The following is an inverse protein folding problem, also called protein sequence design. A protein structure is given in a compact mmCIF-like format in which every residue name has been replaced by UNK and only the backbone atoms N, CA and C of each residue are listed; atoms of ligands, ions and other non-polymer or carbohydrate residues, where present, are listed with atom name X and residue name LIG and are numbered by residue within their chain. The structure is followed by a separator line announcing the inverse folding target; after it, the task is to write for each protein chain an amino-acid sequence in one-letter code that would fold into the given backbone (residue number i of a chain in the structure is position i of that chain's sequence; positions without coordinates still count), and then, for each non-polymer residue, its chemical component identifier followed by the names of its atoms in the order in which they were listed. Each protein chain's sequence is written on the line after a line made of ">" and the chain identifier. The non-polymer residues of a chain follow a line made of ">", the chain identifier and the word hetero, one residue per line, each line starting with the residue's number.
data_IF_028641710154
#
_entry.id   IF_028641710154
#
_cell.length_a   1.000
_cell.length_b   1.000
_cell.length_c   1.000
_cell.angle_alpha   90.00
_cell.angle_beta   90.00
_cell.angle_gamma   90.00
#
_symmetry.space_group_name_H-M   'P 1'
#
loop_
_entity.id
_entity.type
_entity.pdbx_description
1 polymer ?
#
# COMPACT_ATOMS: atom_id res chain seq x y z
N UNK A 1 21.49 -4.86 -4.14
CA UNK A 1 20.96 -4.03 -5.38
C UNK A 1 21.12 -2.33 -5.53
N UNK A 2 21.59 -1.86 -6.08
CA UNK A 2 21.16 -0.75 -6.59
C UNK A 2 20.21 0.14 -5.76
N UNK A 3 20.42 1.70 -5.48
CA UNK A 3 19.04 2.18 -5.15
C UNK A 3 18.46 2.14 -5.80
N UNK A 4 17.10 1.77 -5.31
CA UNK A 4 15.76 1.89 -5.55
C UNK A 4 15.82 3.64 -6.53
N UNK A 5 16.72 4.88 -6.32
CA UNK A 5 16.47 6.02 -6.85
C UNK A 5 17.59 6.07 -8.15
N UNK A 6 18.24 4.88 -8.21
CA UNK A 6 19.53 4.75 -9.60
C UNK A 6 18.93 4.96 -10.92
N UNK A 7 19.74 5.45 -11.82
CA UNK A 7 19.35 5.57 -12.96
C UNK A 7 18.39 3.98 -13.90
N UNK A 8 18.75 3.18 -13.44
CA UNK A 8 18.48 1.66 -13.81
C UNK A 8 16.85 1.29 -13.52
N UNK A 9 16.64 1.61 -12.38
CA UNK A 9 14.95 1.92 -11.79
C UNK A 9 14.20 2.45 -12.73
N UNK A 10 14.61 4.01 -12.72
CA UNK A 10 14.18 4.85 -13.68
C UNK A 10 14.31 4.39 -15.10
N UNK A 11 14.93 3.76 -15.69
CA UNK A 11 14.88 3.04 -16.71
C UNK A 11 13.74 1.95 -17.22
N UNK A 12 13.67 1.22 -16.22
CA UNK A 12 12.74 -0.04 -16.11
C UNK A 12 11.21 1.14 -15.80
N UNK A 13 10.83 1.70 -15.09
CA UNK A 13 9.42 2.48 -14.73
C UNK A 13 9.32 2.91 -15.92
N UNK A 14 9.73 3.78 -16.55
CA UNK A 14 9.92 4.48 -17.87
C UNK A 14 9.68 3.77 -19.20
N UNK A 15 10.53 2.83 -19.16
CA UNK A 15 10.75 2.52 -20.82
C UNK A 15 10.36 0.93 -20.74
N UNK A 16 10.70 0.04 -19.78
CA UNK A 16 10.58 -1.57 -19.54
C UNK A 16 9.05 -1.67 -19.35
N UNK A 17 8.70 -1.42 -17.83
CA UNK A 17 7.42 -1.49 -17.64
C UNK A 17 6.56 -0.37 -17.44
N UNK A 18 6.35 0.55 -18.64
CA UNK A 18 5.61 1.59 -18.36
C UNK A 18 4.36 1.25 -19.08
N UNK A 19 3.75 1.79 -18.18
CA UNK A 19 2.13 1.62 -18.41
C UNK A 19 1.43 3.21 -18.45
N UNK A 20 0.40 3.39 -19.01
CA UNK A 20 -0.66 4.54 -18.86
C UNK A 20 -0.65 5.20 -17.81
N UNK A 21 -0.09 6.35 -17.25
CA UNK A 21 -0.86 6.94 -16.06
C UNK A 21 -1.84 7.32 -16.23
N UNK A 22 -2.31 6.61 -15.00
CA UNK A 22 -4.15 6.94 -14.50
C UNK A 22 -4.41 8.49 -14.68
N UNK A 23 -5.53 8.86 -14.86
CA UNK A 23 -5.89 10.44 -14.64
C UNK A 23 -5.66 10.83 -13.22
N UNK A 24 -5.36 12.21 -13.12
CA UNK A 24 -5.58 12.55 -11.94
C UNK A 24 -6.73 12.68 -11.28
N UNK A 25 -6.77 12.39 -10.12
CA UNK A 25 -8.13 12.19 -9.57
C UNK A 25 -8.72 13.90 -8.66
N UNK A 26 -9.38 14.21 -8.85
CA UNK A 26 -10.01 15.78 -8.17
C UNK A 26 -11.15 15.50 -7.07
N UNK A 27 -10.53 16.00 -5.50
CA UNK A 27 -11.28 16.12 -4.43
C UNK A 27 -12.00 16.87 -4.47
N UNK A 28 -13.57 16.00 -4.79
CA UNK A 28 -15.40 16.78 -4.17
C UNK A 28 -15.45 16.84 -3.15
N UNK A 29 -15.01 16.19 -2.73
CA UNK A 29 -15.69 15.76 -0.51
C UNK A 29 -14.37 16.04 0.06
N UNK A 30 -14.25 16.75 1.72
CA UNK A 30 -12.94 16.43 2.09
C UNK A 30 -12.71 15.13 2.87
N UNK A 31 -11.39 14.49 3.03
CA UNK A 31 -11.03 13.63 3.59
C UNK A 31 -11.72 13.91 4.90
N UNK A 32 -12.18 12.93 5.62
CA UNK A 32 -12.68 12.99 6.86
C UNK A 32 -12.27 11.64 8.12
N UNK A 33 -11.93 11.09 7.53
CA UNK A 33 -10.96 10.02 8.46
C UNK A 33 -9.57 9.28 7.94
N UNK A 34 -9.19 9.18 9.00
CA UNK A 34 -7.76 8.83 8.74
C UNK A 34 -7.44 7.62 10.00
N UNK A 35 -7.61 6.46 8.97
CA UNK A 35 -7.23 5.15 10.17
C UNK A 35 -5.85 4.63 9.90
N UNK A 36 -4.93 5.08 10.47
CA UNK A 36 -3.42 5.32 10.54
C UNK A 36 -2.75 4.29 11.17
N UNK A 37 -3.30 2.83 11.43
CA UNK A 37 -2.85 1.60 11.80
C UNK A 37 -2.60 1.18 11.41
N UNK A 38 -1.35 -0.23 11.49
CA UNK A 38 -0.40 -0.53 10.38
C UNK A 38 -1.49 -2.15 10.05
N UNK A 39 -1.04 -2.07 8.86
CA UNK A 39 -1.94 -3.48 8.49
C UNK A 39 -1.29 -4.96 9.57
N UNK A 40 -2.53 -5.40 9.40
CA UNK A 40 -3.05 -6.61 10.32
C UNK A 40 -3.20 -5.81 11.91
N UNK A 41 -3.98 -4.73 11.50
CA UNK A 41 -4.42 -4.08 12.96
C UNK A 41 -6.19 -3.81 12.53
N UNK A 42 -6.64 -4.88 11.83
CA UNK A 42 -8.22 -4.74 11.75
C UNK A 42 -8.60 -3.46 11.15
N UNK A 43 -7.46 -3.30 9.87
CA UNK A 43 -7.59 -2.74 8.94
C UNK A 43 -9.01 -2.76 8.19
N UNK A 44 -9.37 -3.95 7.68
CA UNK A 44 -10.36 -4.52 6.64
C UNK A 44 -11.80 -4.24 6.93
N UNK A 45 -11.66 -4.79 8.43
CA UNK A 45 -12.91 -4.44 9.47
C UNK A 45 -13.32 -3.08 9.70
N UNK A 46 -12.27 -2.31 9.92
CA UNK A 46 -12.62 -0.75 9.99
C UNK A 46 -13.20 -0.25 8.48
N UNK A 47 -12.72 -0.54 7.74
CA UNK A 47 -12.95 -0.14 6.02
C UNK A 47 -14.44 -0.55 6.15
N UNK A 48 -14.90 -1.64 6.30
CA UNK A 48 -16.08 -2.41 6.22
C UNK A 48 -17.37 -1.46 7.07
N UNK A 49 -16.54 -1.14 8.92
CA UNK A 49 -16.97 -0.45 9.99
C UNK A 49 -17.68 0.67 8.54
N UNK A 50 -16.57 1.71 8.19
CA UNK A 50 -16.89 3.01 7.81
C UNK A 50 -17.78 2.93 6.45
N UNK A 51 -17.90 2.08 5.67
CA UNK A 51 -18.79 2.06 4.81
C UNK A 51 -20.10 2.14 5.21
N UNK A 52 -20.50 1.08 6.44
CA UNK A 52 -21.59 0.50 6.89
C UNK A 52 -22.05 2.11 7.31
N UNK A 53 -21.25 3.06 7.99
CA UNK A 53 -21.54 3.93 8.67
C UNK A 53 -22.08 5.45 8.00
N UNK A 54 -22.26 5.21 6.58
CA UNK A 54 -22.18 5.96 5.50
C UNK A 54 -20.94 6.77 4.72
N UNK A 55 -19.95 6.10 5.04
CA UNK A 55 -18.60 6.67 4.21
C UNK A 55 -18.81 6.73 2.72
N UNK A 56 -18.86 7.16 1.87
CA UNK A 56 -18.95 6.85 0.49
C UNK A 56 -18.06 5.99 -0.29
N UNK A 57 -16.37 6.43 0.20
CA UNK A 57 -15.36 5.37 0.01
C UNK A 57 -14.65 5.81 0.66
N UNK A 58 -13.99 4.11 1.68
CA UNK A 58 -12.97 4.03 2.36
C UNK A 58 -11.84 3.67 1.98
N UNK A 59 -10.97 3.88 0.98
CA UNK A 59 -9.61 3.51 0.46
C UNK A 59 -8.88 2.78 1.31
N UNK A 60 -8.35 1.45 0.79
CA UNK A 60 -7.58 0.47 1.91
C UNK A 60 -6.63 -0.02 0.58
N UNK A 61 -5.47 -0.25 1.51
CA UNK A 61 -4.36 -1.08 0.42
C UNK A 61 -4.57 -2.05 -0.55
N UNK A 62 -6.02 -2.95 -0.33
CA UNK A 62 -6.44 -3.18 -1.82
C UNK A 62 -6.53 -2.81 -2.72
N UNK A 63 -6.75 -1.26 -2.72
CA UNK A 63 -7.46 -0.87 -3.82
C UNK A 63 -5.82 -0.15 -4.57
N UNK A 64 -4.59 -0.35 -4.09
CA UNK A 64 -3.28 0.08 -4.61
C UNK A 64 -2.82 -0.69 -5.63
N UNK A 65 -3.47 -2.10 -5.76
CA UNK A 65 -3.46 -3.31 -6.38
C UNK A 65 -4.71 -3.45 -7.41
N UNK A 66 -5.91 -2.98 -6.78
CA UNK A 66 -7.13 -4.04 -7.51
C UNK A 66 -7.65 -2.96 -8.34
N UNK A 67 -7.76 -1.75 -7.93
CA UNK A 67 -8.45 -0.45 -8.94
C UNK A 67 -7.96 -0.67 -10.61
N UNK A 68 -9.01 -0.33 -10.87
CA UNK A 68 -8.64 -0.03 -12.42
C UNK A 68 -9.28 1.24 -12.94
N UNK A 69 -8.36 2.31 -13.22
CA UNK A 69 -7.09 2.10 -13.66
C UNK A 69 -6.40 2.37 -12.36
N UNK A 70 -4.80 1.59 -12.47
CA UNK A 70 -3.97 0.94 -11.61
C UNK A 70 -3.55 2.28 -10.93
N UNK A 71 -3.00 3.00 -10.10
CA UNK A 71 -2.23 3.90 -9.26
C UNK A 71 -1.51 3.77 -8.58
N UNK A 72 -0.77 2.17 -9.05
CA UNK A 72 0.51 1.97 -7.79
C UNK A 72 1.65 2.74 -8.42
N UNK A 73 1.99 3.22 -9.57
CA UNK A 73 3.06 4.26 -10.16
C UNK A 73 2.74 5.51 -9.32
N UNK A 74 2.19 6.35 -8.89
CA UNK A 74 1.73 7.17 -8.50
C UNK A 74 2.48 7.21 -7.27
N UNK A 75 1.77 5.81 -6.35
CA UNK A 75 2.38 5.67 -4.90
C UNK A 75 3.79 4.87 -4.88
N UNK A 76 4.19 4.68 -5.88
CA UNK A 76 6.17 4.40 -5.92
C UNK A 76 6.74 5.84 -5.92
N UNK A 77 5.44 7.29 -7.01
CA UNK A 77 6.73 8.39 -6.66
C UNK A 77 6.46 9.18 -5.43
N UNK A 78 5.29 8.81 -4.53
CA UNK A 78 5.43 9.51 -3.24
C UNK A 78 6.49 8.58 -2.35
N UNK A 79 6.38 6.86 -2.69
CA UNK A 79 7.67 6.84 -1.77
C UNK A 79 8.55 7.08 -2.23
N UNK A 80 8.99 7.02 -3.64
CA UNK A 80 10.65 7.44 -3.55
C UNK A 80 10.64 8.81 -3.36
N UNK A 81 9.66 10.33 -3.17
CA UNK A 81 9.72 11.26 -2.36
C UNK A 81 10.04 11.19 -0.85
N UNK A 82 9.16 10.70 -0.36
CA UNK A 82 9.43 10.11 0.70
C UNK A 82 10.67 9.76 1.27
N UNK A 83 11.12 8.61 1.00
CA UNK A 83 12.65 7.98 1.54
C UNK A 83 13.65 8.39 0.24
N UNK A 84 13.92 8.77 -0.66
CA UNK A 84 15.31 9.50 -1.20
C UNK A 84 14.95 11.10 -1.82
N UNK A 85 14.06 11.76 -1.32
CA UNK A 85 13.95 12.83 -1.77
C UNK A 85 13.88 13.26 -3.15
N UNK A 86 13.51 14.38 -3.25
CA UNK A 86 13.17 15.29 -5.05
C UNK A 86 15.26 15.80 -5.41
N UNK A 87 14.81 15.92 -6.58
CA UNK A 87 16.36 16.87 -7.21
C UNK A 87 16.47 18.16 -6.32
N UNK A 88 15.11 18.88 -6.50
CA UNK A 88 15.21 19.96 -6.04
C UNK A 88 14.85 20.17 -4.57
N UNK A 89 15.28 19.01 -3.75
CA UNK A 89 15.44 19.27 -2.39
C UNK A 89 14.28 18.49 -1.96
N UNK A 90 13.14 19.59 -2.31
CA UNK A 90 11.56 18.99 -1.93
C UNK A 90 10.62 17.85 -1.88
N UNK A 91 10.96 17.60 -0.22
CA UNK A 91 10.73 15.78 -0.09
C UNK A 91 9.48 15.78 0.65
N UNK A 92 8.57 17.18 1.00
CA UNK A 92 7.42 17.38 1.14
C UNK A 92 5.91 16.57 0.28
N UNK A 93 5.65 16.02 0.60
CA UNK A 93 3.96 15.32 -0.25
C UNK A 93 3.00 16.27 -0.38
N UNK A 94 2.78 16.65 -1.05
CA UNK A 94 1.61 17.79 -0.97
C UNK A 94 -0.04 17.09 -1.04
N UNK A 95 -1.13 18.05 -0.75
CA UNK A 95 -2.16 17.58 -0.50
C UNK A 95 -2.77 17.32 -1.70
N UNK A 96 -2.53 18.34 -2.90
CA UNK A 96 -2.80 17.39 -4.16
C UNK A 96 -2.22 16.53 -4.57
N UNK A 97 -0.98 16.20 -4.43
CA UNK A 97 -0.32 14.44 -4.38
C UNK A 97 -0.89 13.04 -4.41
N UNK A 98 -1.55 13.68 -2.88
CA UNK A 98 -2.55 12.98 -2.18
C UNK A 98 -3.80 12.86 -2.78
N UNK A 99 -4.25 14.15 -3.34
CA UNK A 99 -6.20 14.30 -4.20
C UNK A 99 -5.76 13.84 -5.32
N UNK A 100 -4.66 13.34 -6.23
CA UNK A 100 -4.08 13.01 -7.27
C UNK A 100 -5.05 11.35 -7.17
N UNK A 101 -4.46 10.69 -6.40
CA UNK A 101 -4.65 9.56 -6.21
C UNK A 101 -6.07 8.51 -5.07
N UNK A 102 -5.93 9.98 -4.17
CA UNK A 102 -7.19 9.64 -2.99
C UNK A 102 -8.77 10.14 -3.20
N UNK A 103 -8.10 11.02 -4.23
CA UNK A 103 -9.33 12.16 -4.83
C UNK A 103 -11.09 11.81 -4.53
N UNK A 104 -11.02 10.13 -4.58
CA UNK A 104 -12.60 9.73 -4.71
C UNK A 104 -12.75 9.13 -3.37
N UNK A 105 -12.06 9.07 -2.42
CA UNK A 105 -11.99 8.40 -1.12
C UNK A 105 -12.20 9.72 0.42
N UNK A 106 -13.11 9.49 0.87
CA UNK A 106 -13.41 10.74 1.84
C UNK A 106 -12.83 9.79 3.18
N UNK A 107 -12.14 9.03 3.09
CA UNK A 107 -11.45 7.90 4.31
C UNK A 107 -10.29 7.15 3.70
N UNK A 108 -9.22 6.68 4.01
CA UNK A 108 -8.37 6.21 3.94
C UNK A 108 -7.53 5.08 4.87
N UNK A 109 -6.88 3.82 5.13
CA UNK A 109 -6.82 2.54 5.91
C UNK A 109 -5.56 1.84 5.42
N UNK A 110 -5.04 1.29 6.03
CA UNK A 110 -4.31 0.26 5.35
C UNK A 110 -2.63 0.95 5.40
N UNK A 111 -2.40 -0.20 4.24
CA UNK A 111 -0.97 0.59 3.67
C UNK A 111 -0.81 1.91 3.35
N UNK A 112 -1.78 2.83 2.40
CA UNK A 112 -2.21 4.02 2.21
C UNK A 112 -2.09 4.97 3.15
N UNK A 113 -2.30 4.83 4.53
CA UNK A 113 -3.01 5.40 5.55
C UNK A 113 -1.65 5.40 6.40
N UNK A 114 -1.19 3.96 6.56
CA UNK A 114 -0.15 3.27 7.84
C UNK A 114 1.66 4.00 6.96
N UNK A 115 1.67 4.07 5.64
CA UNK A 115 2.87 4.16 5.13
C UNK A 115 3.24 5.78 5.33
N UNK A 116 2.13 6.34 4.88
CA UNK A 116 2.00 8.13 4.75
C UNK A 116 1.57 8.67 5.74
N UNK A 117 1.25 8.00 7.11
CA UNK A 117 0.35 8.74 8.72
C UNK A 117 1.31 10.37 8.61
N UNK A 118 2.17 10.15 9.08
CA UNK A 118 2.67 11.83 9.22
C UNK A 118 2.58 12.52 7.96
N UNK A 119 2.50 12.31 6.80
CA UNK A 119 2.54 13.20 5.50
C UNK A 119 0.50 13.29 5.71
N UNK A 120 -0.06 12.02 5.56
CA UNK A 120 -1.29 12.69 5.63
C UNK A 120 -2.29 13.61 6.67
N UNK A 121 -1.67 13.20 8.12
CA UNK A 121 -1.99 14.21 9.16
C UNK A 121 -2.03 15.39 9.02
N UNK A 122 -0.70 15.65 8.50
CA UNK A 122 -0.32 16.84 8.39
C UNK A 122 -0.94 17.77 6.89
N UNK A 123 -1.23 17.15 5.96
CA UNK A 123 -2.45 17.34 4.58
C UNK A 123 -3.54 17.48 4.57
N UNK A 124 -3.91 16.64 5.66
CA UNK A 124 -5.68 16.81 5.98
C UNK A 124 -5.86 16.85 7.75
N UNK A 125 -5.41 18.53 7.48
CA UNK A 125 -5.48 18.84 9.67
C UNK A 125 -7.12 18.84 10.03
N UNK A 126 -7.87 18.37 9.43
CA UNK A 126 -9.51 18.66 9.91
C UNK A 126 -9.96 17.06 10.06
N UNK A 127 -9.11 15.69 9.40
CA UNK A 127 -9.36 14.90 9.69
C UNK A 127 -9.47 14.33 10.98
N UNK A 128 -10.81 13.62 11.17
CA UNK A 128 -10.33 12.79 11.92
C UNK A 128 -9.62 11.72 12.52
N UNK A 129 -8.79 11.40 13.15
CA UNK A 129 -7.65 10.47 13.34
C UNK A 129 -7.78 9.02 14.08
N UNK A 130 -7.54 7.88 13.76
CA UNK A 130 -7.96 6.77 13.85
C UNK A 130 -6.92 6.35 14.39
N UNK A 131 -6.13 5.96 15.44
CA UNK A 131 -4.86 4.67 15.76
C UNK A 131 -5.80 3.22 15.91
N UNK A 132 -5.68 2.60 15.06
CA UNK A 132 -6.48 1.33 15.12
C UNK A 132 -5.07 0.59 15.28
N UNK A 133 -5.11 -0.60 16.99
CA UNK A 133 -3.93 -1.09 16.88
C UNK A 133 -4.77 -2.42 17.29
N UNK A 134 -3.57 -3.60 18.17
CA UNK A 134 -3.79 -4.53 18.98
C UNK A 134 -3.28 -4.98 20.08
N UNK A 135 -3.90 -5.43 21.22
CA UNK A 135 -3.60 -5.33 22.21
C UNK A 135 -2.20 -5.80 22.64
N UNK A 136 -2.11 -7.04 21.77
CA UNK A 136 -0.99 -8.46 21.83
C UNK A 136 -0.32 -7.92 20.75
N UNK A 137 0.54 -7.26 21.11
CA UNK A 137 2.28 -7.38 20.50
C UNK A 137 2.47 -8.49 19.45
N UNK A 138 2.11 -9.15 19.84
CA UNK A 138 3.32 -10.68 19.61
C UNK A 138 2.64 -11.34 18.74
N UNK A 139 1.08 -11.85 19.22
CA UNK A 139 0.07 -11.67 18.09
C UNK A 139 0.16 -11.16 17.09
N UNK A 140 0.13 -10.15 17.21
CA UNK A 140 0.14 -8.57 15.86
C UNK A 140 1.37 -8.61 14.90
N UNK A 141 2.47 -9.16 15.29
CA UNK A 141 3.88 -9.35 14.92
C UNK A 141 3.69 -10.55 13.93
N UNK A 142 3.39 -11.64 14.44
CA UNK A 142 3.20 -13.51 13.66
C UNK A 142 2.50 -12.96 12.75
N UNK A 143 1.14 -12.54 13.07
CA UNK A 143 0.21 -12.38 11.62
C UNK A 143 0.83 -11.23 10.93
N UNK A 144 1.28 -10.47 10.78
CA UNK A 144 2.38 -9.46 10.17
C UNK A 144 3.34 -10.11 9.47
N UNK A 145 4.41 -11.00 9.91
CA UNK A 145 4.84 -11.99 9.64
C UNK A 145 3.94 -13.11 8.44
N UNK A 146 3.68 -13.55 9.09
CA UNK A 146 2.84 -14.31 8.45
C UNK A 146 2.15 -14.29 7.05
N UNK A 147 1.39 -13.01 6.69
CA UNK A 147 0.85 -12.23 5.81
C UNK A 147 1.80 -12.04 4.99
N UNK A 148 2.66 -10.64 5.48
CA UNK A 148 3.48 -9.60 4.52
C UNK A 148 4.48 -10.73 4.18
N UNK A 149 4.99 -11.86 4.86
CA UNK A 149 5.98 -12.09 4.10
C UNK A 149 5.86 -13.26 3.48
N UNK A 150 4.65 -14.24 3.26
CA UNK A 150 4.07 -15.11 2.76
C UNK A 150 3.84 -14.61 0.72
N UNK A 151 3.59 -13.16 0.45
CA UNK A 151 3.83 -12.72 -0.40
C UNK A 151 5.10 -12.56 -1.19
N UNK A 152 6.15 -12.11 -0.59
CA UNK A 152 7.43 -11.91 -1.10
C UNK A 152 8.12 -13.57 -1.08
N UNK A 153 7.50 -14.56 0.05
CA UNK A 153 7.59 -16.13 -0.75
C UNK A 153 7.09 -16.49 -1.86
N UNK A 154 6.08 -15.99 -2.59
CA UNK A 154 5.85 -16.40 -3.67
C UNK A 154 6.50 -16.39 -5.06
N UNK A 155 7.17 -17.02 -5.23
CA UNK A 155 8.07 -16.95 -6.47
C UNK A 155 7.41 -17.03 -7.42
N UNK A 156 6.14 -17.60 -8.04
CA UNK A 156 5.31 -17.12 -9.08
C UNK A 156 5.11 -15.91 -9.07
N UNK A 157 4.62 -14.85 -8.37
CA UNK A 157 4.64 -13.80 -7.98
C UNK A 157 5.94 -12.54 -8.54
N UNK A 158 6.65 -13.26 -7.70
CA UNK A 158 7.94 -12.89 -8.61
C UNK A 158 8.08 -13.02 -9.80
N UNK A 159 8.33 -13.66 -10.14
CA UNK A 159 8.38 -14.05 -11.81
C UNK A 159 7.66 -13.52 -12.67
N UNK A 160 6.49 -13.43 -12.46
CA UNK A 160 5.08 -12.64 -13.05
C UNK A 160 5.39 -11.25 -12.89
N UNK A 161 6.43 -10.40 -11.97
CA UNK A 161 6.68 -9.10 -11.93
C UNK A 161 7.51 -8.95 -12.54
N UNK A 162 8.74 -9.72 -13.20
CA UNK A 162 9.80 -9.74 -14.09
C UNK A 162 9.35 -9.44 -15.57
N UNK A 163 8.04 -10.43 -16.02
CA UNK A 163 7.72 -10.59 -17.17
C UNK A 163 6.55 -9.65 -17.53
N UNK A 164 5.81 -9.10 -16.67
CA UNK A 164 4.48 -8.09 -16.91
C UNK A 164 5.20 -6.61 -16.11
N UNK A 165 4.26 -5.83 -16.97
CA UNK A 165 4.30 -4.51 -16.59
C UNK A 165 3.26 -4.27 -15.27
N UNK A 166 2.18 -5.13 -15.12
CA UNK A 166 0.69 -4.48 -14.56
C UNK A 166 1.54 -5.21 -12.73
N UNK A 167 2.19 -7.05 -12.86
CA UNK A 167 2.59 -7.23 -11.78
C UNK A 167 3.86 -6.64 -11.47
N UNK A 168 4.35 -5.74 -12.40
CA UNK A 168 6.03 -5.13 -11.88
C UNK A 168 5.34 -4.21 -11.08
N UNK A 169 4.57 -3.46 -11.35
CA UNK A 169 3.73 -2.32 -10.72
C UNK A 169 3.78 -2.77 -8.95
N UNK A 170 2.78 -3.96 -9.19
CA UNK A 170 2.38 -4.35 -8.05
C UNK A 170 3.03 -4.67 -6.77
N UNK A 171 4.02 -5.23 -7.46
CA UNK A 171 5.50 -5.76 -7.05
C UNK A 171 6.36 -4.61 -6.06
N UNK A 172 6.57 -3.60 -7.05
CA UNK A 172 7.44 -2.68 -7.15
C UNK A 172 6.72 -1.52 -5.84
N UNK A 173 5.57 -1.69 -5.69
CA UNK A 173 4.97 -0.20 -5.27
C UNK A 173 4.97 -0.93 -3.40
N UNK A 174 4.92 -2.29 -3.48
CA UNK A 174 4.79 -2.77 -2.05
C UNK A 174 6.10 -3.97 -1.65
N UNK A 175 6.53 -4.76 -2.27
CA UNK A 175 7.74 -5.54 -2.26
C UNK A 175 9.32 -4.71 -2.20
N UNK A 176 9.35 -3.56 -3.08
CA UNK A 176 10.19 -2.89 -2.84
C UNK A 176 10.49 -1.30 -2.63
N UNK A 177 9.19 -0.55 -2.15
CA UNK A 177 8.45 0.57 -1.65
C UNK A 177 8.47 0.17 -0.06
N UNK A 178 7.16 0.31 -0.23
CA UNK A 178 6.22 0.42 1.00
C UNK A 178 6.33 -0.45 1.92
N UNK A 179 6.62 -1.82 1.89
CA UNK A 179 7.12 -2.39 3.22
C UNK A 179 8.61 -2.59 3.76
N UNK A 180 9.68 -2.38 2.32
CA UNK A 180 10.83 -2.30 2.82
C UNK A 180 10.92 -0.95 3.59
N UNK A 181 10.45 0.17 3.30
CA UNK A 181 10.64 1.28 3.68
C UNK A 181 10.16 2.06 5.27
N UNK A 182 8.86 0.91 5.42
CA UNK A 182 8.21 1.01 6.20
C UNK A 182 8.50 0.52 7.77
N UNK A 183 9.31 -0.67 7.25
CA UNK A 183 9.71 -1.67 8.43
C UNK A 183 11.48 -1.89 8.42
N UNK A 184 12.04 -1.13 7.86
CA UNK A 184 13.44 -0.35 7.55
C UNK A 184 14.24 -1.64 7.52
N UNK A 185 13.64 -2.41 6.51
CA UNK A 185 14.13 -3.28 5.96
C UNK A 185 15.65 -3.10 5.43
N UNK A 186 16.67 -2.60 5.47
CA UNK A 186 18.14 -2.14 4.77
C UNK A 186 18.38 -2.96 4.00
N UNK A 187 18.76 -4.26 4.40
CA UNK A 187 19.19 -5.54 4.17
C UNK A 187 18.45 -5.73 2.51
N UNK A 188 17.42 -5.22 2.41
CA UNK A 188 16.21 -5.63 1.31
C UNK A 188 15.31 -6.79 1.33
N UNK A 189 15.79 -7.17 2.43
CA UNK A 189 14.82 -8.90 2.96
C UNK A 189 13.67 -8.33 3.71
N UNK A 190 12.40 -8.24 2.87
CA UNK A 190 11.22 -7.46 3.89
C UNK A 190 11.19 -8.64 5.23
N UNK A 191 11.20 -9.86 4.64
CA UNK A 191 11.06 -10.98 5.68
C UNK A 191 11.96 -10.69 7.51
N UNK A 192 13.42 -10.73 6.84
CA UNK A 192 14.13 -10.25 7.61
C UNK A 192 14.08 -8.27 8.57
N UNK A 193 13.22 -8.05 7.91
CA UNK A 193 13.59 -6.65 8.27
C UNK A 193 11.74 -6.74 9.32
N UNK A 194 10.73 -7.16 8.86
CA UNK A 194 9.64 -7.31 9.93
C UNK A 194 9.76 -8.42 11.20
N UNK A 195 10.86 -9.48 10.80
CA UNK A 195 11.02 -10.43 12.14
C UNK A 195 11.68 -9.51 12.84
N UNK A 196 12.96 -8.58 12.76
CA UNK A 196 13.72 -8.02 13.42
C UNK A 196 12.86 -6.52 14.08
N UNK A 197 12.63 -5.90 13.10
CA UNK A 197 12.26 -4.56 13.53
C UNK A 197 10.77 -4.34 13.45
N UNK A 198 9.74 -5.01 13.41
CA UNK A 198 8.33 -4.82 13.43
C UNK A 198 7.55 -4.71 14.64
N UNK A 199 8.04 -5.27 15.93
CA UNK A 199 7.61 -4.82 17.35
C UNK A 199 8.30 -3.55 17.68
N UNK A 200 9.00 -3.19 17.13
CA UNK A 200 9.71 -1.65 17.30
C UNK A 200 9.25 -0.54 16.69
N UNK A 201 8.85 -0.95 14.83
CA UNK A 201 8.57 -0.03 14.11
C UNK A 201 6.94 0.59 14.46
N UNK A 202 5.83 -0.73 15.43
CA UNK A 202 4.91 -0.99 16.30
C UNK A 202 4.94 -0.04 17.14
N UNK A 203 5.86 -0.35 18.22
CA UNK A 203 5.57 1.08 19.19
C UNK A 203 5.88 2.63 18.80
N UNK A 204 6.93 2.78 17.80
CA UNK A 204 7.18 3.66 17.19
C UNK A 204 5.88 4.52 16.23
N UNK A 205 5.49 3.86 15.55
CA UNK A 205 4.37 4.35 14.44
C UNK A 205 3.11 5.01 15.54
N UNK A 206 2.64 4.25 16.43
CA UNK A 206 1.95 4.38 17.52
C UNK A 206 2.25 5.60 18.39
N UNK A 207 3.66 5.93 19.11
CA UNK A 207 4.23 6.63 19.56
C UNK A 207 4.08 8.13 19.15
N UNK A 208 4.33 8.07 17.44
CA UNK A 208 5.05 9.22 16.65
C UNK A 208 3.69 9.15 16.47
N UNK A 209 2.36 8.75 16.37
CA UNK A 209 0.79 9.31 16.33
C UNK A 209 0.25 9.97 17.06
N UNK A 210 0.54 9.58 18.31
CA UNK A 210 0.23 10.23 19.98
C UNK A 210 0.73 12.13 20.04
N UNK A 211 2.07 11.55 19.36
CA UNK A 211 2.96 13.14 19.13
C UNK A 211 2.31 14.34 18.30
N UNK A 212 1.90 13.45 17.47
CA UNK A 212 1.22 14.44 15.97
C UNK A 212 -0.21 15.03 16.04
N UNK A 213 -0.95 14.22 16.51
CA UNK A 213 -2.10 14.14 16.57
C UNK A 213 -2.95 14.75 17.67
N UNK A 214 -3.55 15.89 18.11
CA UNK A 214 -4.05 16.39 19.38
C UNK A 214 -5.11 15.75 20.09
N UNK A 215 -5.51 15.03 21.35
CA UNK A 215 -6.25 14.47 21.63
C UNK A 215 -7.46 14.20 21.41
N UNK A 216 -8.40 15.36 20.95
CA UNK A 216 -9.83 15.59 20.46
C UNK A 216 -9.62 14.92 19.41
N UNK A 217 -8.60 15.11 18.33
CA UNK A 217 -8.61 14.24 17.14
C UNK A 217 -8.21 12.81 16.76
N UNK A 218 -7.38 12.44 17.96
CA UNK A 218 -7.30 10.98 18.08
C UNK A 218 -8.09 10.43 18.74
N UNK A 219 -8.69 8.87 18.37
CA UNK A 219 -8.94 7.77 18.67
C UNK A 219 -7.87 7.04 18.45
N UNK A 220 -7.94 6.42 19.85
CA UNK A 220 -7.03 4.46 19.76
C UNK A 220 -8.16 3.69 19.86
N UNK A 221 -8.22 2.64 18.87
CA UNK A 221 -9.29 1.93 18.94
C UNK A 221 -8.52 0.60 18.48
N UNK A 222 -9.68 -0.80 19.04
CA UNK A 222 -9.22 -1.91 18.57
C UNK A 222 -10.05 -2.90 18.20
N UNK A 223 -10.06 -3.67 17.64
CA UNK A 223 -11.36 -4.51 17.07
C UNK A 223 -12.20 -5.27 18.35
N UNK A 224 -11.83 -5.35 19.28
CA UNK A 224 -12.35 -5.81 20.88
C UNK A 224 -13.75 -4.29 20.90
N UNK A 225 -12.87 -3.64 20.84
CA UNK A 225 -13.40 -1.72 20.95
C UNK A 225 -15.22 -1.64 20.72
N UNK A 226 -15.57 -2.46 19.42
CA UNK A 226 -16.91 -2.23 18.67
C UNK A 226 -16.60 -0.85 17.79
N UNK A 227 -18.18 -0.76 17.88
CA UNK A 227 -18.66 0.34 17.55
C UNK A 227 -18.96 1.27 18.37
N UNK A 228 -19.17 1.22 19.68
CA UNK A 228 -19.91 2.44 20.55
C UNK A 228 -18.43 3.31 20.64
N UNK A 229 -17.39 3.21 20.87
CA UNK A 229 -16.38 4.29 20.76
C UNK A 229 -15.95 4.89 19.20
N UNK A 230 -16.08 4.07 18.62
CA UNK A 230 -15.89 4.73 16.77
C UNK A 230 -17.03 5.96 16.57
N UNK A 231 -18.25 5.18 16.79
CA UNK A 231 -19.71 5.76 16.31
C UNK A 231 -19.50 7.26 17.27
N UNK A 232 -19.01 6.97 18.45
CA UNK A 232 -19.35 8.18 19.63
C UNK A 232 -18.18 9.14 18.80
N UNK A 233 -16.93 8.88 18.47
CA UNK A 233 -15.90 9.74 18.41
C UNK A 233 -16.13 10.51 17.00
N UNK A 234 -16.84 9.48 15.40
CA UNK A 234 -16.99 9.91 14.23
C UNK A 234 -18.28 11.01 13.82
N UNK A 235 -18.58 10.49 15.36
CA UNK A 235 -20.20 11.30 15.50
C UNK A 235 -21.29 10.45 14.42
N UNK A 236 -21.40 9.30 14.47
CA UNK A 236 -22.42 8.71 13.89
C UNK A 236 -23.69 7.76 14.75
N UNK A 237 -24.74 7.73 14.74
CA UNK A 237 -25.39 6.17 15.30
C UNK A 237 -24.51 5.07 15.41
N UNK A 238 -24.67 4.40 16.27
CA UNK A 238 -24.11 3.35 16.56
C UNK A 238 -25.25 1.73 15.45
N UNK A 239 -24.73 1.38 14.87
CA UNK A 239 -25.69 0.77 14.04
C UNK A 239 -25.98 -0.84 15.09
N UNK A 240 -27.12 -1.23 14.41
CA UNK A 240 -27.46 -2.31 15.20
C UNK A 240 -27.38 -4.31 15.05
N UNK A 241 -26.52 -4.07 14.17
CA UNK A 241 -25.81 -5.02 13.71
C UNK A 241 -24.36 -5.34 14.47
N UNK A 242 -23.72 -6.51 14.37
CA UNK A 242 -22.38 -6.63 15.40
C UNK A 242 -21.32 -6.02 14.51
N UNK A 243 -20.61 -5.41 14.86
CA UNK A 243 -19.05 -5.00 14.27
C UNK A 243 -18.34 -5.79 13.29
N UNK A 244 -18.09 -5.27 12.32
CA UNK A 244 -17.75 -6.14 11.67
C UNK A 244 -16.32 -7.17 11.64
N UNK A 245 -16.42 -8.45 11.66
CA UNK A 245 -14.99 -9.10 12.28
C UNK A 245 -14.55 -10.13 10.72
N UNK A 246 -13.99 -9.18 10.01
CA UNK A 246 -13.71 -9.54 8.77
C UNK A 246 -11.82 -9.92 8.25
N UNK A 247 -11.81 -11.20 7.83
CA UNK A 247 -10.36 -11.36 7.80
C UNK A 247 -10.50 -11.59 6.28
N UNK A 248 -11.50 -10.96 5.36
CA UNK A 248 -11.68 -10.94 4.13
C UNK A 248 -12.54 -10.02 3.59
N UNK A 249 -12.58 -8.96 3.68
CA UNK A 249 -13.67 -8.06 3.06
C UNK A 249 -14.76 -8.62 1.84
N UNK A 250 -15.64 -9.05 1.98
CA UNK A 250 -16.84 -9.66 1.16
C UNK A 250 -16.79 -9.03 -0.19
N UNK A 251 -16.48 -9.16 -1.12
CA UNK A 251 -15.97 -8.16 -2.37
C UNK A 251 -14.61 -8.64 -2.68
N UNK A 252 -13.33 -8.61 -2.32
CA UNK A 252 -12.62 -8.80 -2.67
C UNK A 252 -11.82 -10.09 -3.54
N UNK A 253 -12.67 -11.32 -3.24
CA UNK A 253 -12.64 -12.80 -3.78
C UNK A 253 -12.69 -12.64 -5.88
N UNK A 254 -13.78 -12.39 -5.89
CA UNK A 254 -13.86 -11.37 -7.71
C UNK A 254 -12.73 -10.54 -7.70
N UNK A 255 -12.00 -9.88 -7.29
CA UNK A 255 -11.09 -8.95 -7.45
C UNK A 255 -9.40 -9.29 -7.72
N UNK A 256 -9.23 -10.47 -7.18
CA UNK A 256 -8.28 -11.39 -6.94
C UNK A 256 -8.05 -12.41 -8.03
N UNK A 257 -9.34 -13.02 -8.08
CA UNK A 257 -8.90 -13.82 -9.74
C UNK A 257 -9.36 -12.45 -10.99
N UNK A 258 -9.52 -11.59 -10.85
CA UNK A 258 -9.25 -10.42 -12.02
C UNK A 258 -7.96 -10.52 -12.07
N UNK A 259 -7.19 -9.65 -11.21
CA UNK A 259 -5.88 -9.22 -10.97
C UNK A 259 -5.34 -10.37 -11.32
N UNK A 260 -5.42 -11.50 -11.05
CA UNK A 260 -4.61 -12.77 -11.63
C UNK A 260 -4.86 -13.09 -12.97
N UNK A 261 -5.73 -12.44 -13.49
CA UNK A 261 -5.94 -12.86 -14.86
C UNK A 261 -5.22 -11.52 -16.14
N UNK A 262 -5.39 -10.04 -15.05
CA UNK A 262 -4.39 -8.99 -15.91
C UNK A 262 -3.57 -9.53 -15.56
N UNK A 263 -3.31 -9.74 -14.60
CA UNK A 263 -1.55 -10.54 -14.18
C UNK A 263 -0.63 -11.31 -15.48
N UNK A 264 -1.40 -12.46 -15.41
CA UNK A 264 -0.86 -13.31 -16.60
C UNK A 264 -1.45 -12.61 -18.15
N UNK A 265 -2.51 -12.47 -18.22
CA UNK A 265 -2.37 -11.25 -19.60
C UNK A 265 -1.05 -10.45 -20.04
N UNK A 266 -0.57 -9.48 -18.60
CA UNK A 266 0.58 -8.46 -18.71
C UNK A 266 1.27 -9.63 -18.91
N UNK A 267 2.04 -10.63 -18.63
CA UNK A 267 3.47 -11.52 -18.30
C UNK A 267 3.38 -12.19 -19.75
N UNK A 268 2.26 -12.43 -20.71
CA UNK A 268 2.45 -12.91 -22.39
C UNK A 268 3.17 -12.16 -22.88
N UNK A 269 2.99 -10.85 -22.74
CA UNK A 269 3.69 -10.09 -23.68
C UNK A 269 5.23 -10.03 -23.56
N UNK A 270 5.63 -9.85 -21.99
CA UNK A 270 6.96 -10.19 -21.64
C UNK A 270 7.88 -11.76 -21.95
N UNK A 271 7.20 -12.80 -22.11
CA UNK A 271 7.77 -14.06 -22.47
C UNK A 271 7.67 -13.69 -24.27
N UNK A 272 6.87 -12.73 -25.06
CA UNK A 272 7.72 -12.77 -26.12
C UNK A 272 8.79 -12.53 -26.55
N UNK A 273 9.03 -11.10 -25.57
CA UNK A 273 10.38 -10.64 -25.51
C UNK A 273 11.47 -11.28 -25.40
N UNK A 274 11.38 -11.71 -23.70
CA UNK A 274 12.71 -12.78 -23.72
C UNK A 274 12.76 -13.78 -24.17
N UNK A 275 11.92 -14.29 -24.94
CA UNK A 275 11.96 -15.61 -26.30
C UNK A 275 12.87 -15.24 -27.58
N UNK A 276 12.18 -13.55 -28.13
CA UNK A 276 12.99 -13.00 -28.86
C UNK A 276 14.09 -12.27 -28.96
N UNK A 277 14.40 -12.04 -27.34
CA UNK A 277 16.00 -11.62 -27.53
C UNK A 277 16.71 -12.76 -27.41
N UNK A 278 16.18 -13.75 -26.26
CA UNK A 278 17.27 -15.08 -26.46
C UNK A 278 17.44 -15.59 -27.60
N UNK A 279 16.57 -15.84 -28.74
CA UNK A 279 16.81 -16.28 -29.75
C UNK A 279 17.74 -15.10 -30.68
N UNK A 280 18.06 -14.26 -30.52
CA UNK A 280 18.86 -13.56 -31.44
C UNK A 280 20.29 -12.95 -31.04
N UNK A 281 20.30 -13.22 -29.56
CA UNK A 281 21.21 -13.48 -28.56
C UNK A 281 21.79 -15.16 -28.66
N UNK A 282 20.89 -16.21 -29.30
CA UNK A 282 21.53 -17.29 -29.25
C UNK A 282 22.03 -17.29 -30.42
N UNK A 283 21.19 -16.63 -31.84
CA UNK A 283 21.63 -16.97 -33.39
C UNK A 283 22.76 -16.03 -33.48
N UNK A 284 23.35 -14.54 -32.66
CA UNK A 284 24.86 -14.23 -32.62
C UNK A 284 25.77 -15.05 -32.21
N UNK A 285 25.31 -15.41 -30.97
CA UNK A 285 26.37 -16.70 -30.36
C UNK A 285 26.97 -17.61 -31.50
N UNK A 286 26.10 -18.60 -31.84
CA UNK A 286 25.91 -19.54 -33.38
C UNK A 286 27.02 -18.64 -33.82
N UNK A 287 27.09 -17.13 -34.77
CA UNK A 287 27.22 -17.34 -35.61
C UNK A 287 28.75 -16.60 -35.09
N UNK A 288 28.89 -16.08 -34.10
CA UNK A 288 30.44 -15.92 -33.70
C UNK A 288 31.20 -16.72 -32.88
N UNK A 289 30.50 -18.10 -33.09
CA UNK A 289 31.39 -19.18 -32.75
C UNK A 289 32.05 -20.66 -33.52
N UNK A 290 30.84 -20.11 -35.31
CA UNK A 290 30.83 -21.29 -36.24
C UNK A 290 31.04 -20.26 -37.05
#
# INVERSE_FOLDING_TARGET
>A
MPSLNSWWWRFLENYVYAVPEPPPRKRTKPMEVLCVGLPRSATESLQTALLKLGYDHTYHGWDIVYETPNYSSKWVRLCRKKWFGSLDGNSTITKEEFDEILGHSVAVTDAAASVFAAELIAAYPDAKVVLNYRKDLDAWHESAVKTLVSVNENWALYILSCLGKVPFWGWHVYERFMWPGLFRALDGNIETGIARNGKWVYKEHCNMIRGLVPKEKLLEWNAEDGWEPLCKFLEKAVPEEPFPHVNKASGWENHEAEVTKRYLKSALSGVAVVSAVGIATGAIVYKTMW
#
